data_IF_342826248224
#
_entry.id   IF_342826248224
#
_cell.length_a   1.000
_cell.length_b   1.000
_cell.length_c   1.000
_cell.angle_alpha   90.00
_cell.angle_beta   90.00
_cell.angle_gamma   90.00
#
_symmetry.space_group_name_H-M   'P 1'
#
loop_
_entity.id
_entity.type
_entity.pdbx_description
1 polymer ?
#
# COMPACT_ATOMS: atom_id res chain seq x y z
N UNK A 1 -12.76 21.45 24.19
CA UNK A 1 -12.63 20.35 24.31
C UNK A 1 -11.28 20.06 24.20
N UNK A 2 -10.02 19.85 24.46
CA UNK A 2 -9.18 19.55 24.51
C UNK A 2 -8.84 18.50 23.36
N UNK A 3 -7.77 19.04 21.82
CA UNK A 3 -7.86 18.22 20.80
C UNK A 3 -7.53 17.07 20.58
N UNK A 4 -6.65 16.18 22.03
CA UNK A 4 -5.83 15.31 22.14
C UNK A 4 -7.67 14.24 22.16
N UNK A 5 -8.67 14.49 23.05
CA UNK A 5 -10.05 14.05 23.08
C UNK A 5 -10.68 13.60 22.11
N UNK A 6 -10.35 14.94 20.99
CA UNK A 6 -10.95 14.27 19.26
C UNK A 6 -10.26 12.74 19.13
N UNK A 7 -9.23 13.27 18.94
CA UNK A 7 -7.89 12.06 18.22
C UNK A 7 -8.57 10.65 19.19
N UNK A 8 -8.53 10.92 20.24
CA UNK A 8 -8.75 9.33 21.07
C UNK A 8 -9.91 8.65 20.62
N UNK A 9 -10.88 10.20 20.59
CA UNK A 9 -12.88 9.58 20.13
C UNK A 9 -12.31 9.06 18.49
N UNK A 10 -11.59 9.53 17.81
CA UNK A 10 -11.61 9.04 16.61
C UNK A 10 -11.11 7.37 16.02
N UNK A 11 -10.12 7.47 17.18
CA UNK A 11 -9.06 5.87 17.63
C UNK A 11 -10.07 5.19 18.12
N UNK A 12 -11.03 5.23 18.73
CA UNK A 12 -11.88 4.27 19.56
C UNK A 12 -13.75 4.19 18.59
N UNK A 13 -13.58 5.09 17.64
CA UNK A 13 -14.21 4.69 15.86
C UNK A 13 -13.91 3.78 15.45
N UNK A 14 -12.48 3.76 14.91
CA UNK A 14 -12.09 3.28 14.06
C UNK A 14 -11.86 1.63 14.42
N UNK A 15 -11.41 1.81 16.06
CA UNK A 15 -10.91 0.29 16.25
C UNK A 15 -12.83 -0.03 16.70
N UNK A 16 -13.90 0.54 17.10
CA UNK A 16 -14.83 0.05 17.47
C UNK A 16 -15.48 -0.44 16.54
N UNK A 17 -15.34 0.04 14.99
CA UNK A 17 -16.20 -0.09 13.94
C UNK A 17 -15.52 -2.01 13.52
N UNK A 18 -14.36 -1.70 13.24
CA UNK A 18 -13.90 -3.36 13.22
C UNK A 18 -13.77 -3.98 14.06
N UNK A 19 -13.94 -3.99 15.10
CA UNK A 19 -14.32 -5.13 15.88
C UNK A 19 -16.25 -5.29 16.00
N UNK A 20 -16.95 -4.12 16.11
CA UNK A 20 -18.14 -4.22 15.77
C UNK A 20 -18.57 -5.13 14.09
N UNK A 21 -17.96 -5.71 13.58
CA UNK A 21 -17.81 -5.72 11.87
C UNK A 21 -17.39 -7.02 12.16
N UNK A 22 -16.52 -7.57 13.12
CA UNK A 22 -15.67 -8.84 13.06
C UNK A 22 -16.89 -9.49 14.08
N UNK A 23 -17.47 -9.10 15.02
CA UNK A 23 -18.47 -9.27 15.73
C UNK A 23 -19.42 -9.75 14.87
N UNK A 24 -20.33 -8.61 14.25
CA UNK A 24 -21.29 -9.32 13.74
C UNK A 24 -21.20 -10.02 12.46
N UNK A 25 -20.38 -10.18 11.58
CA UNK A 25 -20.29 -10.77 10.73
C UNK A 25 -20.28 -12.52 10.95
N UNK A 26 -20.05 -12.95 11.77
CA UNK A 26 -20.45 -14.84 12.22
C UNK A 26 -20.33 -15.52 11.42
N UNK A 27 -18.43 -15.06 10.17
CA UNK A 27 -17.85 -15.52 9.45
C UNK A 27 -16.80 -16.21 9.90
N UNK A 28 -16.02 -17.95 9.85
CA UNK A 28 -15.34 -18.13 10.02
C UNK A 28 -14.47 -17.69 9.42
N UNK A 29 -12.80 -17.84 9.92
CA UNK A 29 -12.06 -17.20 9.02
C UNK A 29 -11.36 -18.46 8.04
N UNK A 30 -10.98 -17.46 7.02
CA UNK A 30 -10.59 -18.61 5.50
C UNK A 30 -9.54 -18.64 5.13
N UNK A 31 -8.41 -19.98 5.58
CA UNK A 31 -6.69 -19.43 4.98
C UNK A 31 -7.02 -20.16 3.13
N UNK A 32 -6.92 -19.13 2.44
CA UNK A 32 -7.11 -18.83 0.93
C UNK A 32 -5.38 -19.95 0.60
N UNK A 33 -4.84 -19.35 0.99
CA UNK A 33 -3.35 -19.47 0.70
C UNK A 33 -2.52 -20.22 1.46
N UNK A 34 -2.70 -20.82 2.61
CA UNK A 34 -2.19 -21.87 3.04
C UNK A 34 -1.38 -21.32 4.30
N UNK A 35 -0.95 -20.14 4.67
CA UNK A 35 -0.25 -19.51 5.33
C UNK A 35 -0.48 -19.78 7.14
N UNK A 36 -1.66 -20.07 7.11
CA UNK A 36 -2.25 -20.82 8.76
C UNK A 36 -1.42 -22.50 8.56
N UNK A 37 -1.44 -22.91 7.51
CA UNK A 37 -0.85 -24.34 7.56
C UNK A 37 0.68 -24.19 7.83
N UNK A 38 1.04 -23.50 7.04
CA UNK A 38 2.93 -22.64 6.79
C UNK A 38 2.89 -22.53 8.13
N UNK A 39 2.39 -22.03 9.05
CA UNK A 39 2.80 -21.41 10.36
C UNK A 39 2.51 -22.43 11.73
N UNK A 40 1.94 -23.47 11.33
CA UNK A 40 1.10 -24.21 12.20
C UNK A 40 2.40 -25.67 11.66
N UNK A 41 2.83 -25.79 10.79
CA UNK A 41 4.10 -26.50 10.69
C UNK A 41 5.26 -26.44 11.27
N UNK A 42 5.26 -24.51 10.75
CA UNK A 42 7.05 -24.04 10.92
C UNK A 42 6.93 -24.60 13.11
N UNK A 43 5.58 -23.78 13.69
CA UNK A 43 6.13 -23.86 15.02
C UNK A 43 5.88 -25.05 15.37
N UNK A 44 5.33 -26.21 15.23
CA UNK A 44 5.37 -27.79 15.85
C UNK A 44 6.64 -28.01 15.15
N UNK A 45 6.84 -29.00 13.84
CA UNK A 45 7.85 -28.99 12.92
C UNK A 45 8.82 -28.42 12.93
N UNK A 46 10.29 -28.82 13.88
CA UNK A 46 11.55 -27.87 13.62
C UNK A 46 12.28 -28.14 12.28
N UNK A 47 11.38 -27.32 11.09
CA UNK A 47 12.07 -26.79 9.90
C UNK A 47 12.74 -25.85 9.81
N UNK A 48 14.04 -25.54 9.29
CA UNK A 48 14.86 -24.54 9.64
C UNK A 48 14.65 -24.04 7.68
N UNK A 49 13.84 -22.60 7.71
CA UNK A 49 12.97 -22.27 6.76
C UNK A 49 14.05 -20.86 6.17
N UNK A 50 14.25 -20.68 5.39
CA UNK A 50 15.19 -19.75 5.28
C UNK A 50 13.81 -18.40 4.84
N UNK A 51 14.58 -17.28 5.36
CA UNK A 51 13.97 -16.19 5.71
C UNK A 51 13.80 -15.50 4.26
N UNK A 52 13.15 -15.06 3.15
CA UNK A 52 12.71 -14.93 1.86
C UNK A 52 12.29 -13.64 1.73
N UNK A 53 11.41 -13.02 2.93
CA UNK A 53 10.85 -11.56 3.04
C UNK A 53 9.74 -11.43 4.30
N UNK A 54 8.82 -10.40 4.16
CA UNK A 54 8.27 -10.16 4.89
C UNK A 54 6.51 -11.10 5.12
N UNK A 55 6.79 -11.84 3.87
CA UNK A 55 5.68 -12.55 4.22
C UNK A 55 6.29 -14.06 5.25
N UNK A 56 8.01 -14.68 4.84
CA UNK A 56 8.10 -15.49 6.31
C UNK A 56 7.99 -14.79 7.61
N UNK A 57 7.94 -13.56 7.47
CA UNK A 57 8.21 -12.62 9.13
C UNK A 57 6.84 -12.62 9.75
N UNK A 58 5.69 -12.77 8.74
CA UNK A 58 4.16 -12.89 9.53
C UNK A 58 4.20 -14.16 9.56
N UNK A 59 4.76 -15.46 9.04
CA UNK A 59 4.33 -16.67 8.91
C UNK A 59 5.16 -16.83 10.14
N UNK A 60 6.25 -16.41 10.59
CA UNK A 60 7.00 -16.17 11.91
C UNK A 60 6.46 -15.70 13.23
N UNK A 61 5.84 -14.56 13.10
CA UNK A 61 4.98 -14.34 14.00
C UNK A 61 3.24 -14.98 14.22
N UNK A 62 3.35 -15.58 13.55
CA UNK A 62 1.74 -16.50 13.15
C UNK A 62 2.32 -17.75 14.27
N UNK A 63 3.78 -18.49 14.02
CA UNK A 63 3.71 -19.34 14.55
C UNK A 63 4.24 -19.18 15.97
N UNK A 64 5.07 -17.91 15.96
CA UNK A 64 4.87 -17.74 17.94
C UNK A 64 3.84 -17.73 18.27
N UNK A 65 2.32 -17.05 17.91
CA UNK A 65 1.20 -16.79 18.23
C UNK A 65 1.21 -17.85 19.00
N UNK A 66 0.52 -18.86 18.25
CA UNK A 66 0.54 -20.59 18.03
C UNK A 66 1.10 -21.06 19.04
N UNK A 67 2.49 -21.34 19.34
CA UNK A 67 2.98 -21.27 19.89
C UNK A 67 2.45 -21.19 21.71
N UNK A 68 2.09 -19.61 22.08
CA UNK A 68 1.18 -19.12 23.29
C UNK A 68 -0.11 -20.00 23.41
N UNK A 69 -0.61 -19.61 21.96
CA UNK A 69 -2.52 -19.92 22.60
C UNK A 69 -2.92 -20.95 21.81
N UNK A 70 -2.20 -21.78 21.15
CA UNK A 70 -2.88 -22.81 20.74
C UNK A 70 -2.97 -22.55 18.85
N UNK A 71 -3.29 -23.69 18.32
CA UNK A 71 -3.80 -24.35 16.72
C UNK A 71 -5.45 -23.61 16.67
N UNK A 72 -5.82 -22.77 17.08
CA UNK A 72 -7.56 -22.98 16.96
C UNK A 72 -7.12 -21.33 15.84
N UNK A 73 -7.97 -21.62 14.89
CA UNK A 73 -7.89 -20.77 13.65
C UNK A 73 -8.65 -19.21 14.10
N UNK A 74 -9.47 -19.54 15.03
CA UNK A 74 -10.61 -18.32 15.48
C UNK A 74 -9.13 -16.80 15.80
N UNK A 75 -8.25 -17.72 16.62
CA UNK A 75 -6.88 -16.72 16.80
C UNK A 75 -6.37 -16.14 15.48
N UNK A 76 -5.85 -16.55 14.50
CA UNK A 76 -5.90 -16.11 13.25
C UNK A 76 -7.06 -14.63 12.91
N UNK A 77 -7.90 -14.77 13.06
CA UNK A 77 -9.29 -13.96 12.92
C UNK A 77 -8.70 -12.70 13.99
N UNK A 78 -8.50 -13.24 15.42
CA UNK A 78 -7.85 -12.15 16.18
C UNK A 78 -6.79 -10.94 16.02
N UNK A 79 -5.93 -12.08 15.65
CA UNK A 79 -4.68 -11.48 14.94
C UNK A 79 -5.03 -10.61 13.78
N UNK A 80 -5.56 -11.12 13.04
CA UNK A 80 -6.01 -10.05 11.44
C UNK A 80 -6.92 -9.28 12.16
N UNK A 81 -7.38 -9.08 12.79
CA UNK A 81 -8.25 -7.87 13.25
C UNK A 81 -6.75 -6.93 14.34
N UNK A 82 -6.52 -7.61 15.30
CA UNK A 82 -5.79 -6.74 15.61
C UNK A 82 -4.62 -5.61 15.05
N UNK A 83 -3.98 -6.59 14.08
CA UNK A 83 -2.80 -5.99 12.96
C UNK A 83 -3.58 -5.07 12.08
N UNK A 84 -5.05 -5.06 11.63
CA UNK A 84 -6.00 -4.42 11.31
C UNK A 84 -5.89 -2.86 11.80
N UNK A 85 -6.24 -3.38 13.12
CA UNK A 85 -6.66 -1.83 14.15
C UNK A 85 -5.40 -1.11 14.13
N UNK A 86 -3.84 -1.70 14.41
CA UNK A 86 -2.86 -1.25 14.46
C UNK A 86 -1.90 -0.54 13.77
N UNK A 87 -2.37 -0.81 12.36
CA UNK A 87 -1.75 -0.37 11.18
C UNK A 87 -2.25 1.19 10.58
N UNK A 88 -4.40 0.95 10.97
CA UNK A 88 -5.05 1.98 10.43
C UNK A 88 -4.60 3.49 11.55
N UNK A 89 -4.46 3.09 12.93
CA UNK A 89 -4.27 4.08 14.16
C UNK A 89 -2.84 4.60 13.93
N UNK A 90 -1.89 3.65 13.37
CA UNK A 90 -0.20 3.99 12.83
C UNK A 90 -0.44 4.71 11.79
N UNK A 91 -1.36 4.39 10.54
CA UNK A 91 -1.33 5.33 8.90
C UNK A 91 -1.98 6.44 9.42
N UNK A 92 -2.99 6.55 10.43
CA UNK A 92 -3.70 7.90 10.92
C UNK A 92 -2.37 8.86 11.83
N UNK A 93 -1.45 8.15 12.73
CA UNK A 93 -0.26 8.92 13.06
C UNK A 93 0.46 9.33 12.05
N UNK A 94 0.93 8.56 11.07
CA UNK A 94 2.14 8.84 10.51
C UNK A 94 1.70 9.74 9.16
N UNK A 95 0.08 9.60 8.49
CA UNK A 95 -0.47 10.99 7.46
C UNK A 95 -0.36 12.00 8.50
N UNK A 96 -1.18 12.52 9.94
CA UNK A 96 -1.13 13.01 10.37
C UNK A 96 -0.20 13.83 10.63
N UNK A 97 1.46 13.11 10.79
CA UNK A 97 2.93 13.96 11.50
C UNK A 97 3.28 14.34 9.60
N UNK A 98 3.04 14.19 8.54
CA UNK A 98 3.91 14.43 7.32
C UNK A 98 2.72 15.19 6.68
N UNK A 99 1.39 15.25 6.52
CA UNK A 99 0.59 15.93 5.70
C UNK A 99 0.06 16.82 6.69
N UNK A 100 -0.86 16.59 7.70
CA UNK A 100 -0.48 17.85 8.76
C UNK A 100 -1.78 17.10 9.52
N UNK A 101 -2.72 17.50 10.30
CA UNK A 101 -3.91 16.81 11.13
C UNK A 101 -5.25 16.52 10.53
N UNK A 102 -5.84 17.20 9.69
CA UNK A 102 -6.79 17.41 8.51
C UNK A 102 -6.82 16.34 7.17
N UNK A 103 -5.12 16.17 6.80
CA UNK A 103 -4.87 15.18 5.83
C UNK A 103 -5.59 13.96 6.53
N UNK A 104 -4.67 13.23 7.92
CA UNK A 104 -4.80 12.48 8.53
C UNK A 104 -6.29 11.45 9.01
N UNK A 105 -7.13 12.51 9.54
CA UNK A 105 -8.55 12.36 9.72
C UNK A 105 -9.53 12.21 7.65
N UNK A 106 -8.58 13.03 7.04
CA UNK A 106 -9.30 12.69 5.47
C UNK A 106 -9.16 11.42 5.01
N UNK A 107 -7.50 10.96 5.01
CA UNK A 107 -7.11 9.80 4.77
C UNK A 107 -7.04 8.18 5.31
N UNK A 108 -7.54 8.82 6.89
CA UNK A 108 -7.91 7.29 7.93
C UNK A 108 -9.74 7.06 7.70
N UNK A 109 -10.72 8.38 7.96
CA UNK A 109 -11.70 8.27 7.19
C UNK A 109 -12.07 7.39 6.35
N UNK A 110 -11.62 7.65 4.84
CA UNK A 110 -11.56 7.22 3.45
C UNK A 110 -11.29 5.98 3.48
N UNK A 111 -10.18 5.55 3.97
CA UNK A 111 -10.10 4.06 4.55
C UNK A 111 -10.83 3.45 5.25
N UNK A 112 -11.54 4.24 6.25
CA UNK A 112 -12.41 3.58 7.24
C UNK A 112 -13.60 2.91 6.54
N UNK A 113 -13.80 3.61 5.31
CA UNK A 113 -15.41 3.69 4.41
C UNK A 113 -14.99 2.36 3.36
N UNK A 114 -13.93 2.31 2.76
CA UNK A 114 -13.00 1.49 1.96
C UNK A 114 -13.98 -0.44 1.98
N UNK A 115 -14.61 -0.50 1.31
CA UNK A 115 -15.05 -1.99 1.46
C UNK A 115 -13.65 -2.75 1.51
N UNK A 116 -12.72 -2.66 0.78
CA UNK A 116 -11.47 -3.57 -0.03
C UNK A 116 -11.14 -4.08 1.24
N UNK A 117 -10.88 -3.06 2.57
CA UNK A 117 -10.57 -3.42 3.72
C UNK A 117 -11.19 -4.54 4.60
N UNK A 118 -12.43 -4.53 4.79
CA UNK A 118 -13.23 -5.23 5.36
C UNK A 118 -13.32 -6.80 5.95
N UNK A 119 -12.75 -7.05 4.27
CA UNK A 119 -12.85 -8.63 3.80
C UNK A 119 -11.56 -9.42 4.59
N UNK A 120 -10.33 -8.73 4.39
CA UNK A 120 -8.95 -8.51 4.77
C UNK A 120 -8.94 -9.03 6.31
N UNK A 121 -9.67 -8.94 7.56
CA UNK A 121 -10.18 -9.62 8.31
C UNK A 121 -10.16 -10.97 9.02
N UNK A 122 -10.96 -11.50 7.44
CA UNK A 122 -11.35 -12.93 7.47
C UNK A 122 -10.57 -13.82 6.53
N UNK A 123 -9.68 -13.25 5.91
CA UNK A 123 -8.85 -13.76 4.85
C UNK A 123 -7.33 -14.05 5.24
N UNK A 124 -6.49 -14.77 5.69
CA UNK A 124 -5.39 -15.42 6.32
C UNK A 124 -4.68 -14.68 5.08
N UNK A 125 -4.05 -13.96 5.44
CA UNK A 125 -2.91 -13.07 4.31
C UNK A 125 -2.14 -12.25 4.55
N UNK A 126 -0.83 -11.62 4.44
CA UNK A 126 -0.54 -10.93 4.78
C UNK A 126 -0.07 -9.43 4.82
N UNK A 127 -1.38 -9.44 3.78
CA UNK A 127 -1.59 -7.47 3.37
C UNK A 127 -1.75 -6.97 4.54
N UNK A 128 -2.01 -6.92 5.54
CA UNK A 128 -2.43 -6.47 6.80
C UNK A 128 -1.40 -6.33 7.78
N UNK A 129 -0.18 -6.85 7.57
CA UNK A 129 0.94 -7.13 7.75
C UNK A 129 1.91 -6.06 7.06
N UNK A 130 1.42 -6.32 5.80
CA UNK A 130 2.87 -5.27 5.26
C UNK A 130 2.16 -4.04 5.27
N UNK A 131 0.88 -3.85 5.57
CA UNK A 131 0.48 -2.38 5.43
C UNK A 131 0.66 -1.50 7.21
N UNK A 132 0.80 -2.21 8.22
CA UNK A 132 1.70 -2.21 9.07
C UNK A 132 3.07 -1.63 9.47
N UNK A 133 3.92 -2.34 8.25
CA UNK A 133 5.05 -1.98 8.01
C UNK A 133 5.40 -0.93 7.74
N UNK A 134 4.53 -0.29 6.26
CA UNK A 134 4.42 0.50 5.67
C UNK A 134 3.83 2.02 6.65
N UNK A 135 2.81 1.48 7.48
CA UNK A 135 2.88 2.48 8.12
C UNK A 135 3.29 2.88 9.11
N UNK A 136 4.24 2.26 9.96
CA UNK A 136 5.44 2.74 11.00
C UNK A 136 6.43 2.96 9.96
N UNK A 137 6.60 2.59 8.83
CA UNK A 137 7.59 3.51 8.42
C UNK A 137 7.51 4.74 7.98
N UNK A 138 6.14 5.43 7.92
CA UNK A 138 5.26 6.68 7.36
C UNK A 138 5.30 7.63 8.29
N UNK A 139 5.10 6.73 9.87
CA UNK A 139 5.03 7.56 11.32
C UNK A 139 7.12 7.82 11.65
N UNK A 140 7.72 6.88 11.41
CA UNK A 140 9.27 7.13 11.59
C UNK A 140 9.69 8.45 10.27
N UNK A 141 9.63 8.18 9.26
CA UNK A 141 9.50 9.33 8.43
C UNK A 141 8.66 10.57 8.91
N UNK A 142 7.69 10.53 9.43
CA UNK A 142 6.65 12.01 10.04
C UNK A 142 7.33 12.41 11.14
N UNK A 143 8.27 11.32 12.16
CA UNK A 143 9.03 11.64 13.34
C UNK A 143 10.43 12.26 12.72
N UNK A 144 11.04 11.98 11.86
CA UNK A 144 12.47 12.55 11.12
C UNK A 144 11.95 14.39 10.52
N UNK A 145 10.58 14.47 10.08
CA UNK A 145 10.41 15.27 9.20
C UNK A 145 9.77 16.72 10.45
N UNK A 146 8.79 16.25 11.40
CA UNK A 146 8.64 16.72 12.28
C UNK A 146 9.82 17.39 13.57
N UNK A 147 10.74 16.52 13.25
CA UNK A 147 12.23 17.23 14.46
C UNK A 147 12.63 18.34 13.57
N UNK A 148 12.92 18.36 12.22
CA UNK A 148 13.39 19.32 11.33
C UNK A 148 12.83 20.46 11.37
N UNK A 149 10.76 20.72 11.68
CA UNK A 149 10.25 21.52 11.40
C UNK A 149 10.77 22.43 12.95
N UNK A 150 11.06 21.30 14.03
CA UNK A 150 11.46 22.41 15.50
C UNK A 150 12.50 22.70 15.74
N UNK A 151 13.68 22.42 14.80
CA UNK A 151 14.81 22.75 14.43
C UNK A 151 14.98 24.30 14.15
N UNK A 152 13.91 24.40 12.91
CA UNK A 152 13.98 25.73 12.17
C UNK A 152 13.42 26.57 12.38
N UNK A 153 12.15 26.48 13.35
CA UNK A 153 11.44 27.19 14.46
C UNK A 153 12.47 27.85 15.45
N UNK A 154 13.08 26.96 16.53
CA UNK A 154 13.97 27.55 17.24
C UNK A 154 15.12 28.66 16.34
N UNK A 155 15.78 28.35 15.84
CA UNK A 155 16.90 28.92 15.23
C UNK A 155 16.05 30.29 14.54
N UNK A 156 14.70 30.43 14.40
CA UNK A 156 14.39 31.75 13.42
C UNK A 156 13.78 32.10 14.73
N UNK A 157 13.42 31.66 15.84
CA UNK A 157 13.07 32.70 17.29
C UNK A 157 14.10 32.62 17.75
N UNK A 158 15.40 32.50 17.84
CA UNK A 158 16.48 32.73 18.59
C UNK A 158 17.21 33.99 17.51
N UNK A 159 16.82 33.85 16.28
CA UNK A 159 17.32 34.88 15.19
C UNK A 159 16.50 36.36 15.52
N UNK A 160 15.29 36.20 15.83
CA UNK A 160 14.20 36.74 15.94
C UNK A 160 14.33 37.71 17.37
N UNK A 161 15.01 37.05 18.54
CA UNK A 161 14.95 37.68 19.46
C UNK A 161 16.40 38.57 19.47
N UNK A 162 17.29 38.23 18.36
CA UNK A 162 18.67 39.51 18.17
C UNK A 162 17.86 40.34 17.91
N UNK A 163 17.40 40.49 16.88
CA UNK A 163 17.13 41.65 15.93
C UNK A 163 16.06 42.79 16.80
N UNK A 164 15.24 42.19 17.53
CA UNK A 164 14.17 42.72 18.88
C UNK A 164 15.20 43.70 19.65
N UNK A 165 16.30 43.23 20.33
CA UNK A 165 17.12 43.95 21.37
C UNK A 165 17.94 45.41 20.55
N UNK A 166 17.60 45.73 19.18
CA UNK A 166 18.16 47.23 18.56
C UNK A 166 17.35 48.19 18.29
N UNK A 167 16.19 47.74 18.24
CA UNK A 167 14.87 48.41 18.29
C UNK A 167 13.78 48.93 19.55
N UNK A 168 14.49 49.47 20.08
CA UNK A 168 14.17 50.05 21.32
C UNK A 168 14.35 51.55 21.96
N UNK A 169 14.32 52.81 20.90
CA UNK A 169 14.34 53.82 21.55
C UNK A 169 12.82 55.10 20.74
N UNK A 170 12.18 55.63 21.54
CA UNK A 170 11.05 56.12 21.26
C UNK A 170 11.03 57.45 20.24
N UNK A 171 10.53 57.75 19.30
CA UNK A 171 10.44 58.66 18.75
C UNK A 171 8.73 59.22 18.15
N UNK A 172 8.14 60.07 19.10
CA UNK A 172 6.96 60.48 18.91
C UNK A 172 6.56 60.35 17.51
N UNK A 173 4.89 60.81 17.14
CA UNK A 173 3.91 61.52 16.43
C UNK A 173 4.34 61.97 15.00
N UNK A 174 2.81 62.26 14.14
CA UNK A 174 2.42 63.46 13.55
C UNK A 174 2.04 62.61 12.33
N UNK A 175 0.65 62.09 11.71
CA UNK A 175 0.05 62.56 10.61
C UNK A 175 0.24 62.00 9.36
N UNK A 176 -0.89 61.22 8.58
CA UNK A 176 -1.28 61.32 7.37
C UNK A 176 -0.90 61.97 6.35
N UNK A 177 -0.86 60.99 5.14
CA UNK A 177 -1.41 61.36 3.60
C UNK A 177 -1.56 60.63 2.69
N UNK A 178 -2.59 60.22 2.14
CA UNK A 178 -2.79 59.52 1.41
C UNK A 178 -1.75 59.95 -0.23
N UNK A 179 -1.54 58.78 -0.84
CA UNK A 179 -1.20 59.54 -2.43
C UNK A 179 -1.45 58.56 -3.48
N UNK A 180 -2.13 58.22 -3.77
CA UNK A 180 -2.10 57.22 -5.51
C UNK A 180 -1.18 57.54 -6.79
N UNK A 181 -1.03 56.81 -7.20
CA UNK A 181 -0.70 56.80 -8.37
C UNK A 181 0.59 55.72 -8.97
N UNK A 182 0.18 54.80 -10.05
CA UNK A 182 0.65 53.83 -10.64
C UNK A 182 -0.16 53.48 -12.05
N UNK A 183 -0.31 54.44 -13.09
CA UNK A 183 -0.26 54.16 -14.44
C UNK A 183 0.85 53.78 -14.87
N UNK A 184 1.14 52.68 -16.30
CA UNK A 184 0.63 52.14 -16.51
C UNK A 184 1.45 51.67 -18.22
N UNK A 185 1.66 50.66 -18.92
CA UNK A 185 2.43 49.84 -19.96
C UNK A 185 3.33 48.72 -20.13
N UNK A 186 3.22 48.03 -20.47
CA UNK A 186 3.11 47.65 -21.79
C UNK A 186 4.72 46.54 -22.22
N UNK A 187 4.79 45.67 -22.64
CA UNK A 187 4.35 45.00 -23.57
C UNK A 187 5.42 43.68 -24.36
N UNK A 188 5.08 42.39 -23.94
CA UNK A 188 4.95 41.35 -25.65
C UNK A 188 4.92 39.98 -25.05
N UNK A 189 3.83 39.12 -24.99
CA UNK A 189 3.82 38.66 -25.92
C UNK A 189 4.91 37.50 -26.92
N UNK A 190 4.48 36.47 -27.47
CA UNK A 190 4.65 35.38 -28.42
C UNK A 190 4.91 34.24 -28.00
N UNK A 191 4.98 32.80 -28.44
CA UNK A 191 3.67 32.39 -29.18
C UNK A 191 3.99 30.68 -29.17
N UNK A 192 2.72 29.95 -29.11
CA UNK A 192 2.87 28.35 -29.05
C UNK A 192 2.97 28.22 -30.27
N UNK A 193 2.84 26.50 -30.71
CA UNK A 193 2.63 25.74 -31.92
C UNK A 193 3.67 25.64 -32.98
N UNK A 194 4.03 24.16 -33.43
CA UNK A 194 3.50 23.12 -33.45
C UNK A 194 4.29 22.03 -34.50
N UNK A 195 3.69 20.74 -34.48
CA UNK A 195 3.44 20.07 -36.12
C UNK A 195 5.41 19.20 -36.25
N UNK A 196 5.33 18.65 -37.23
CA UNK A 196 5.40 16.79 -37.60
C UNK A 196 6.32 16.51 -38.14
N UNK A 197 6.28 15.06 -37.84
CA UNK A 197 7.08 14.09 -38.29
C UNK A 197 8.18 14.34 -39.18
N UNK A 198 9.62 14.00 -39.02
CA UNK A 198 10.28 13.18 -40.40
C UNK A 198 10.71 11.77 -39.80
N UNK A 199 10.73 11.14 -40.91
CA UNK A 199 11.10 10.01 -40.83
C UNK A 199 12.10 10.27 -41.92
N UNK A 200 13.22 9.18 -41.39
CA UNK A 200 14.67 8.54 -42.35
C UNK A 200 15.66 7.92 -41.61
N UNK A 201 15.82 6.33 -41.47
CA UNK A 201 16.92 6.17 -42.22
C UNK A 201 17.97 6.15 -41.41
N UNK A 202 18.37 5.06 -40.01
CA UNK A 202 19.33 5.04 -39.61
C UNK A 202 20.06 3.34 -39.71
N UNK A 203 21.16 3.56 -41.22
CA UNK A 203 21.68 2.22 -41.08
C UNK A 203 22.23 1.56 -39.89
N UNK A 204 21.80 0.59 -39.52
CA UNK A 204 22.22 -0.56 -38.74
C UNK A 204 23.67 -1.19 -38.44
N UNK A 205 24.51 -0.87 -38.04
CA UNK A 205 25.91 -1.98 -37.35
C UNK A 205 25.60 -2.20 -36.14
N UNK A 206 26.19 -3.61 -36.00
CA UNK A 206 25.31 -4.65 -35.16
C UNK A 206 26.13 -4.19 -33.98
N UNK A 207 24.99 -3.45 -32.94
CA UNK A 207 25.28 -3.65 -31.20
C UNK A 207 24.88 -2.09 -30.66
N UNK A 208 24.86 -1.52 -31.52
CA UNK A 208 24.73 0.40 -31.17
C UNK A 208 23.81 0.77 -31.45
N UNK A 209 22.97 1.90 -30.86
CA UNK A 209 22.22 2.90 -31.82
C UNK A 209 23.24 4.24 -31.67
N UNK A 210 23.18 5.27 -32.42
CA UNK A 210 23.52 6.62 -32.38
C UNK A 210 22.43 7.59 -31.92
N UNK A 211 22.01 8.28 -31.54
CA UNK A 211 20.91 9.39 -31.22
C UNK A 211 21.72 10.19 -32.03
N UNK A 212 20.75 11.46 -32.20
CA UNK A 212 20.93 12.82 -32.72
C UNK A 212 22.34 13.75 -32.02
N UNK A 213 22.70 13.30 -31.04
CA UNK A 213 23.42 14.06 -30.23
C UNK A 213 24.89 13.63 -30.47
N UNK A 214 25.32 12.53 -30.77
CA UNK A 214 26.48 11.75 -31.29
C UNK A 214 27.09 10.81 -29.92
N UNK A 215 25.74 10.22 -29.32
CA UNK A 215 26.07 9.28 -28.38
C UNK A 215 25.73 8.28 -28.89
N UNK A 216 26.62 7.12 -27.93
CA UNK A 216 27.09 5.83 -28.68
C UNK A 216 26.16 4.78 -27.59
N UNK A 217 24.79 4.43 -27.61
CA UNK A 217 23.80 3.81 -26.84
C UNK A 217 23.91 2.35 -27.38
N UNK A 218 24.50 1.59 -26.33
CA UNK A 218 25.08 0.03 -26.39
C UNK A 218 24.12 -0.74 -26.04
N UNK A 219 23.00 -1.27 -26.99
CA UNK A 219 21.81 -2.20 -27.04
C UNK A 219 22.07 -3.94 -26.43
N UNK A 220 21.71 -3.73 -24.56
CA UNK A 220 21.80 -4.88 -24.31
C UNK A 220 20.69 -5.84 -24.33
N UNK A 221 20.91 -6.99 -24.34
CA UNK A 221 20.48 -8.34 -25.21
C UNK A 221 19.43 -8.38 -24.25
N UNK A 222 18.45 -8.57 -24.32
CA UNK A 222 17.07 -8.89 -22.89
C UNK A 222 17.87 -10.44 -22.30
N UNK A 223 18.09 -10.31 -21.23
CA UNK A 223 18.88 -11.31 -20.93
C UNK A 223 18.06 -12.16 -19.80
N UNK A 224 16.25 -12.38 -20.20
CA UNK A 224 16.02 -13.40 -19.85
C UNK A 224 15.47 -14.39 -21.30
N UNK A 225 15.86 -15.60 -21.44
CA UNK A 225 15.25 -16.11 -22.26
C UNK A 225 13.77 -16.43 -22.68
N UNK A 226 13.60 -16.11 -23.65
CA UNK A 226 11.84 -16.01 -24.57
C UNK A 226 11.12 -16.84 -23.91
N UNK A 227 9.80 -16.56 -23.62
CA UNK A 227 9.09 -17.85 -22.81
C UNK A 227 8.87 -18.84 -23.97
N UNK A 228 9.20 -20.13 -23.55
CA UNK A 228 9.04 -20.86 -24.29
C UNK A 228 8.02 -20.68 -25.50
N UNK A 229 8.16 -20.91 -26.54
CA UNK A 229 7.17 -20.72 -27.79
C UNK A 229 6.30 -22.05 -27.72
N UNK A 230 4.80 -22.08 -27.36
CA UNK A 230 3.88 -22.73 -27.06
C UNK A 230 4.34 -23.89 -28.18
N UNK A 231 5.13 -24.97 -27.50
CA UNK A 231 4.66 -26.47 -28.81
C UNK A 231 3.42 -27.56 -28.31
N UNK A 232 2.60 -27.16 -29.54
CA UNK A 232 1.47 -28.16 -28.92
C UNK A 232 2.03 -29.54 -29.01
N UNK A 233 1.71 -30.14 -27.49
CA UNK A 233 1.75 -31.60 -27.08
C UNK A 233 0.58 -32.06 -27.47
N UNK A 234 1.23 -33.45 -28.58
CA UNK A 234 0.26 -34.14 -28.83
C UNK A 234 0.11 -35.80 -27.93
N UNK A 235 -0.96 -35.81 -27.44
CA UNK A 235 -1.12 -36.32 -26.51
C UNK A 235 -1.64 -37.97 -26.74
N UNK A 236 -0.51 -38.78 -27.25
CA UNK A 236 -0.57 -39.96 -27.29
C UNK A 236 -1.42 -41.30 -26.08
N UNK A 237 -2.95 -41.16 -26.57
CA UNK A 237 -3.66 -41.62 -25.70
C UNK A 237 -4.01 -42.81 -26.40
N UNK A 238 -3.63 -44.09 -25.89
CA UNK A 238 -3.80 -45.24 -26.13
C UNK A 238 -5.40 -46.08 -25.24
N UNK A 239 -6.44 -45.00 -26.27
CA UNK A 239 -7.81 -46.08 -25.84
C UNK A 239 -7.65 -47.28 -25.51
N UNK A 240 -7.92 -48.19 -24.85
CA UNK A 240 -7.90 -49.57 -24.78
C UNK A 240 -9.47 -49.20 -24.21
N UNK A 241 -10.36 -49.25 -24.94
CA UNK A 241 -11.89 -49.63 -24.84
C UNK A 241 -11.76 -51.14 -24.09
N UNK A 242 -12.21 -50.70 -22.94
CA UNK A 242 -12.34 -52.03 -21.97
C UNK A 242 -14.30 -51.82 -22.08
N UNK A 243 -14.63 -52.69 -22.12
CA UNK A 243 -15.92 -52.92 -22.10
C UNK A 243 -16.32 -53.07 -21.14
N UNK A 244 -16.91 -52.14 -20.46
CA UNK A 244 -16.91 -51.96 -18.95
C UNK A 244 -19.30 -52.12 -19.00
N UNK A 245 -19.32 -53.29 -18.03
CA UNK A 245 -20.40 -53.46 -17.70
C UNK A 245 -21.69 -53.17 -17.68
N UNK A 246 -21.69 -52.00 -17.97
CA UNK A 246 -22.19 -50.68 -17.71
C UNK A 246 -23.89 -50.20 -18.59
N UNK A 247 -23.80 -51.11 -19.98
CA UNK A 247 -24.83 -51.13 -20.65
C UNK A 247 -26.04 -52.05 -20.26
N UNK A 248 -26.87 -51.83 -19.66
CA UNK A 248 -27.87 -52.60 -19.06
C UNK A 248 -28.95 -52.65 -19.95
N UNK A 249 -29.33 -53.52 -21.29
CA UNK A 249 -30.28 -53.23 -21.73
C UNK A 249 -31.24 -52.92 -21.55
N UNK A 250 -32.36 -51.70 -21.32
CA UNK A 250 -33.73 -51.62 -21.34
C UNK A 250 -34.37 -52.38 -22.04
N UNK A 251 -35.88 -52.99 -22.10
CA UNK A 251 -36.72 -53.58 -22.90
C UNK A 251 -37.52 -52.43 -23.59
N UNK A 252 -37.54 -52.40 -25.01
CA UNK A 252 -38.86 -51.92 -25.58
C UNK A 252 -40.04 -52.00 -24.43
N UNK A 253 -40.48 -52.57 -23.63
CA UNK A 253 -41.47 -52.34 -23.17
C UNK A 253 -41.81 -51.83 -21.68
N UNK A 254 -40.94 -51.07 -21.01
CA UNK A 254 -40.96 -50.71 -19.53
C UNK A 254 -41.86 -49.32 -20.21
N UNK A 255 -42.88 -49.43 -19.68
CA UNK A 255 -44.28 -48.26 -19.45
C UNK A 255 -43.89 -47.27 -18.55
N UNK A 256 -42.75 -46.58 -19.00
CA UNK A 256 -42.72 -45.25 -18.29
C UNK A 256 -43.98 -43.77 -18.49
N UNK A 257 -45.27 -44.38 -18.30
CA UNK A 257 -45.95 -43.31 -18.18
C UNK A 257 -46.73 -43.29 -16.99
N UNK A 258 -46.37 -42.46 -16.12
CA UNK A 258 -47.16 -41.91 -14.63
C UNK A 258 -47.23 -40.43 -14.90
#
# INVERSE_FOLDING_TARGET
MRKWLLNLLWICILGGSRVLYFWNAGKTVADTYGYFEQAVERAWENGTVSWAGLGDAYIWTLSWLFRLMGDRIELVGVYQLTLQILWLILLFAGASMLLGRRAGFLLSGVLMILPWSMPTIFVVSPENYYMLHFSLFLVILGAFCSKKKNHRVTEMTAAGSENKKMERLPETGSDKAATENKEAGKNKETTQEGQEQLQQAVEKEEGYVITEDGRRVKLFDNPLPLPPKHVKKNMGFDFKVSKDDFDYQVEDRDDFDV
#
